data_IF_279491730607
#
_entry.id   IF_279491730607
#
_cell.length_a   1.000
_cell.length_b   1.000
_cell.length_c   1.000
_cell.angle_alpha   90.00
_cell.angle_beta   90.00
_cell.angle_gamma   90.00
#
_symmetry.space_group_name_H-M   'P 1'
#
loop_
_entity.id
_entity.type
_entity.pdbx_description
1 polymer ?
#
# COMPACT_ATOMS: atom_id res chain seq x y z
N UNK A 1 15.49 -9.15 -16.70
CA UNK A 1 16.53 -8.65 -15.93
C UNK A 1 16.21 -7.66 -14.75
N UNK A 2 15.16 -6.48 -15.06
CA UNK A 2 14.90 -5.16 -14.05
C UNK A 2 13.83 -6.07 -13.07
N UNK A 3 13.03 -6.55 -13.56
CA UNK A 3 11.89 -7.64 -12.69
C UNK A 3 13.02 -8.50 -11.38
N UNK A 4 14.21 -8.96 -11.94
CA UNK A 4 14.37 -10.56 -11.09
C UNK A 4 15.44 -9.57 -9.83
N UNK A 5 15.98 -8.21 -10.33
CA UNK A 5 16.85 -6.97 -9.41
C UNK A 5 15.49 -6.88 -7.77
N UNK A 6 14.54 -6.30 -8.63
CA UNK A 6 13.38 -6.05 -7.40
C UNK A 6 12.93 -6.91 -7.03
N UNK A 7 12.96 -8.29 -7.03
CA UNK A 7 12.86 -9.36 -5.75
C UNK A 7 13.63 -9.51 -5.24
N UNK A 8 14.88 -9.44 -5.52
CA UNK A 8 16.01 -9.66 -4.69
C UNK A 8 16.35 -8.44 -3.28
N UNK A 9 15.70 -7.81 -3.33
CA UNK A 9 16.14 -6.41 -2.26
C UNK A 9 14.76 -6.02 -1.85
N UNK A 10 13.64 -6.80 -1.81
CA UNK A 10 12.86 -7.10 -1.26
C UNK A 10 11.74 -5.21 -1.26
N UNK A 11 11.83 -4.72 -2.45
CA UNK A 11 11.22 -3.73 -2.94
C UNK A 11 9.48 -4.39 -3.82
N UNK A 12 9.97 -5.47 -3.73
CA UNK A 12 8.97 -6.36 -5.03
C UNK A 12 8.35 -6.82 -3.61
N UNK A 13 8.55 -6.84 -2.72
CA UNK A 13 7.38 -7.93 -1.54
C UNK A 13 6.18 -6.90 -1.08
N UNK A 14 5.23 -7.79 -1.76
CA UNK A 14 4.26 -7.18 -1.34
C UNK A 14 3.69 -6.65 0.41
N UNK A 15 4.05 -7.53 1.30
CA UNK A 15 4.36 -7.28 2.97
C UNK A 15 5.09 -5.71 3.08
N UNK A 16 6.58 -5.95 2.49
CA UNK A 16 7.15 -4.86 2.90
C UNK A 16 6.30 -3.33 2.34
N UNK A 17 5.85 -3.82 0.66
CA UNK A 17 5.05 -2.43 0.06
C UNK A 17 3.88 -2.14 1.66
N UNK A 18 3.34 -2.90 1.46
CA UNK A 18 1.86 -3.12 2.33
C UNK A 18 2.47 -2.23 3.86
N UNK A 19 3.45 -2.50 4.33
CA UNK A 19 3.93 -1.61 5.26
C UNK A 19 4.06 -0.60 5.80
N UNK A 20 5.02 0.02 4.15
CA UNK A 20 5.17 1.33 4.10
C UNK A 20 3.80 2.08 4.09
N UNK A 21 3.25 1.56 2.88
CA UNK A 21 1.37 2.09 2.44
C UNK A 21 0.78 2.37 4.01
N UNK A 22 0.84 1.51 4.63
CA UNK A 22 0.46 1.49 6.36
C UNK A 22 0.94 2.52 6.98
N UNK A 23 1.97 3.12 6.63
CA UNK A 23 2.96 3.87 7.91
C UNK A 23 2.60 5.03 7.38
N UNK A 24 2.31 4.99 5.76
CA UNK A 24 2.22 6.76 5.18
C UNK A 24 0.58 7.07 5.79
N UNK A 25 -0.14 6.26 5.94
CA UNK A 25 -1.24 6.21 5.97
C UNK A 25 -1.54 6.83 7.51
N UNK A 26 -0.74 6.60 8.40
CA UNK A 26 -1.01 6.85 9.85
C UNK A 26 -0.50 8.12 10.47
N UNK A 27 0.48 8.63 9.27
CA UNK A 27 1.01 9.96 9.19
C UNK A 27 -0.22 10.66 8.77
N UNK A 28 -0.84 10.48 7.46
CA UNK A 28 -1.90 11.49 6.97
C UNK A 28 -2.88 11.12 7.89
N UNK A 29 -3.35 10.60 8.46
CA UNK A 29 -4.45 10.29 9.68
C UNK A 29 -4.53 11.45 10.25
N UNK A 30 -3.64 12.27 10.96
CA UNK A 30 -3.68 13.51 12.10
C UNK A 30 -4.47 14.66 11.06
N UNK A 31 -3.55 14.61 9.66
CA UNK A 31 -4.02 15.61 9.21
C UNK A 31 -5.67 15.65 8.52
N UNK A 32 -5.68 14.07 8.43
CA UNK A 32 -7.08 13.88 7.71
C UNK A 32 -8.17 14.01 8.60
N UNK A 33 -8.27 14.09 10.16
CA UNK A 33 -8.82 14.31 11.13
C UNK A 33 -9.07 15.32 11.13
N UNK A 34 -8.53 16.32 11.20
CA UNK A 34 -8.04 17.81 11.18
C UNK A 34 -9.11 18.75 9.86
N UNK A 35 -8.79 18.00 8.92
CA UNK A 35 -8.94 18.35 7.22
C UNK A 35 -10.22 17.34 7.29
N UNK A 36 -11.25 17.49 7.37
CA UNK A 36 -11.91 16.24 7.29
C UNK A 36 -12.65 16.95 5.42
N UNK A 37 -12.24 18.13 4.89
CA UNK A 37 -12.80 18.30 3.78
C UNK A 37 -11.76 18.63 2.77
N UNK A 38 -10.76 18.20 3.00
CA UNK A 38 -9.76 18.22 1.84
C UNK A 38 -9.83 17.25 0.89
N UNK A 39 -10.13 18.07 -0.38
CA UNK A 39 -10.29 16.22 -1.63
C UNK A 39 -8.98 15.89 -1.77
N UNK A 40 -7.80 16.88 -1.60
CA UNK A 40 -6.49 15.91 -2.21
C UNK A 40 -6.02 14.83 -1.18
N UNK A 41 -6.34 15.12 0.48
CA UNK A 41 -6.39 14.40 1.30
C UNK A 41 -7.01 12.71 1.06
N UNK A 42 -8.36 13.14 0.76
CA UNK A 42 -8.78 11.75 0.39
C UNK A 42 -8.66 11.08 -0.88
N UNK A 43 -8.52 12.01 -1.91
CA UNK A 43 -7.60 11.00 -3.13
C UNK A 43 -6.53 10.16 -2.70
N UNK A 44 -5.73 10.62 -2.08
CA UNK A 44 -4.48 10.08 -1.78
C UNK A 44 -4.69 8.64 -0.49
N UNK A 45 -5.49 8.95 0.27
CA UNK A 45 -6.24 8.06 1.21
C UNK A 45 -6.71 6.55 0.45
N UNK A 46 -7.95 6.64 -0.74
CA UNK A 46 -8.22 6.02 -1.68
C UNK A 46 -7.52 5.25 -2.35
N UNK A 47 -5.60 6.52 -2.91
CA UNK A 47 -5.23 5.50 -3.67
C UNK A 47 -4.36 4.55 -3.08
N UNK A 48 -4.67 5.18 -1.45
CA UNK A 48 -3.04 4.21 -0.78
C UNK A 48 -4.14 2.46 -0.11
N UNK A 49 -5.35 3.20 0.09
CA UNK A 49 -6.45 1.82 0.38
C UNK A 49 -6.40 0.50 -0.94
N UNK A 50 -6.48 1.40 -1.87
CA UNK A 50 -6.65 0.26 -2.95
C UNK A 50 -5.82 -0.39 -3.10
N UNK A 51 -4.46 0.15 -3.57
CA UNK A 51 -3.09 -0.78 -3.20
C UNK A 51 -2.59 -1.34 -2.22
N UNK A 52 -3.22 -1.27 -1.26
CA UNK A 52 -2.99 -2.18 0.29
C UNK A 52 -4.06 -3.18 -0.51
N UNK A 53 -5.24 -3.36 -0.27
CA UNK A 53 -6.25 -4.09 -0.55
C UNK A 53 -6.07 -5.19 -2.22
N UNK A 54 -5.70 -4.35 -3.19
CA UNK A 54 -4.52 -5.18 -4.41
C UNK A 54 -3.53 -6.29 -3.98
N UNK A 55 -2.49 -5.54 -3.16
CA UNK A 55 -1.37 -6.29 -2.52
C UNK A 55 -1.98 -7.66 -1.68
N UNK A 56 -2.63 -7.25 -0.96
CA UNK A 56 -3.77 -8.11 -0.15
C UNK A 56 -4.54 -9.43 -0.90
N UNK A 57 -5.03 -9.32 -1.96
CA UNK A 57 -5.42 -10.01 -2.64
C UNK A 57 -4.45 -11.05 -3.91
N UNK A 58 -3.40 -10.18 -4.50
CA UNK A 58 -2.50 -10.67 -4.59
C UNK A 58 -1.90 -11.88 -4.00
N UNK A 59 -1.78 -11.66 -2.56
CA UNK A 59 -0.83 -12.89 -1.75
C UNK A 59 -1.82 -13.51 -1.26
N UNK A 60 -3.36 -13.32 -1.07
CA UNK A 60 -4.28 -14.43 -1.12
C UNK A 60 -4.46 -15.05 -2.12
N UNK A 61 -4.36 -14.87 -3.64
CA UNK A 61 -4.31 -15.83 -4.69
C UNK A 61 -2.86 -16.60 -4.70
N UNK A 62 -1.68 -15.88 -4.63
CA UNK A 62 -0.44 -16.51 -3.94
C UNK A 62 -0.41 -17.89 -3.74
N UNK A 63 -1.27 -17.66 -2.41
CA UNK A 63 -1.49 -18.67 -0.91
C UNK A 63 -2.79 -19.70 -1.45
N UNK A 64 -3.57 -19.29 -2.29
CA UNK A 64 -4.71 -20.50 -2.86
C UNK A 64 -4.27 -21.18 -4.10
N UNK A 65 -3.26 -21.11 -4.47
CA UNK A 65 -2.70 -21.55 -5.94
C UNK A 65 -1.24 -22.10 -5.65
N UNK A 66 -0.66 -22.56 -3.97
CA UNK A 66 0.34 -23.54 -3.69
C UNK A 66 -0.06 -24.67 -3.22
#
# INVERSE_FOLDING_TARGET
MIKNILSFNGYGDSKIQNYFFIKRLKKIKNHFLINKKDLKCKIIISKLLYKIKKNINYMKNKLCCT
#
